data_IF_385604629548
#
_entry.id   IF_385604629548
#
_cell.length_a   1.000
_cell.length_b   1.000
_cell.length_c   1.000
_cell.angle_alpha   90.00
_cell.angle_beta   90.00
_cell.angle_gamma   90.00
#
_symmetry.space_group_name_H-M   'P 1'
#
loop_
_entity.id
_entity.type
_entity.pdbx_description
1 polymer ?
#
# COMPACT_ATOMS: atom_id res chain seq x y z
N UNK A 1 -16.76 -11.04 -22.19
CA UNK A 1 -15.78 -9.90 -22.11
C UNK A 1 -15.11 -10.16 -20.42
N UNK A 2 -14.31 -9.94 -19.09
CA UNK A 2 -13.77 -10.02 -18.34
C UNK A 2 -14.35 -8.67 -17.69
N UNK A 3 -15.22 -8.01 -16.82
CA UNK A 3 -15.25 -6.81 -16.27
C UNK A 3 -13.75 -6.89 -15.73
N UNK A 4 -13.60 -5.14 -16.34
CA UNK A 4 -12.60 -4.54 -15.74
C UNK A 4 -12.59 -4.18 -14.38
N UNK A 5 -11.29 -4.28 -13.29
CA UNK A 5 -10.94 -4.36 -12.20
C UNK A 5 -10.41 -2.94 -11.65
N UNK A 6 -10.98 -2.40 -11.00
CA UNK A 6 -10.32 -0.99 -10.12
C UNK A 6 -9.76 -0.93 -9.12
N UNK A 7 -7.95 -1.36 -8.82
CA UNK A 7 -7.81 -1.58 -7.37
C UNK A 7 -7.02 -0.40 -6.22
N UNK A 8 -7.07 -0.78 -5.53
CA UNK A 8 -6.51 0.10 -4.41
C UNK A 8 -5.43 -0.39 -3.71
N UNK A 9 -4.33 0.09 -3.70
CA UNK A 9 -3.78 -0.10 -3.04
C UNK A 9 -2.55 0.62 -2.16
N UNK A 10 -2.12 -0.19 -1.22
CA UNK A 10 -0.95 0.96 0.00
C UNK A 10 -0.33 -0.15 0.02
N UNK A 11 1.17 0.24 1.08
CA UNK A 11 2.05 -0.98 1.53
C UNK A 11 2.56 -0.27 2.54
N UNK A 12 3.49 -0.87 2.94
CA UNK A 12 4.32 -0.95 3.90
C UNK A 12 5.29 -1.92 4.60
N UNK A 13 6.74 -1.28 4.03
CA UNK A 13 7.88 -2.23 4.43
C UNK A 13 8.47 -2.08 6.20
N UNK A 14 8.43 -3.27 6.30
CA UNK A 14 9.58 -3.35 7.62
C UNK A 14 10.91 -3.46 7.29
N UNK A 15 11.69 -1.91 7.67
CA UNK A 15 13.05 -2.06 7.74
C UNK A 15 13.59 -2.59 8.90
N UNK A 16 15.15 -3.48 8.05
CA UNK A 16 15.73 -3.95 9.52
C UNK A 16 16.51 -2.74 9.92
N UNK A 17 17.65 -3.35 10.96
CA UNK A 17 18.55 -2.39 11.91
C UNK A 17 19.20 -1.59 10.72
N UNK A 18 19.90 -2.40 9.66
CA UNK A 18 20.60 -2.44 8.73
C UNK A 18 20.35 -1.08 7.48
N UNK A 19 19.38 -1.24 7.54
CA UNK A 19 18.65 -0.52 6.69
C UNK A 19 18.13 0.98 6.75
N UNK A 20 17.84 0.56 8.68
CA UNK A 20 16.98 1.76 8.99
C UNK A 20 16.88 3.57 8.38
N UNK A 21 15.78 3.76 7.72
CA UNK A 21 16.18 5.05 7.11
C UNK A 21 15.39 6.41 8.34
N UNK A 22 15.67 7.46 8.52
CA UNK A 22 15.11 8.36 9.42
C UNK A 22 14.44 8.96 8.44
N UNK A 23 13.15 9.27 9.75
CA UNK A 23 12.11 9.80 9.38
C UNK A 23 12.21 10.81 10.45
N UNK A 24 12.31 12.44 10.38
CA UNK A 24 12.55 13.97 10.63
C UNK A 24 11.12 13.84 11.13
N UNK A 25 10.29 13.98 10.25
CA UNK A 25 8.65 14.25 10.84
C UNK A 25 7.55 13.45 12.00
N UNK A 26 8.64 12.10 12.41
CA UNK A 26 8.07 11.30 12.94
C UNK A 26 8.95 11.22 14.40
N UNK A 27 10.35 11.73 13.90
CA UNK A 27 11.39 12.21 15.12
C UNK A 27 12.30 10.82 15.56
N UNK A 28 12.10 9.94 14.50
CA UNK A 28 12.64 8.04 14.61
C UNK A 28 13.22 7.41 13.88
N UNK A 29 13.98 6.69 14.02
CA UNK A 29 14.18 5.34 13.01
C UNK A 29 13.10 4.72 12.65
N UNK A 30 13.41 4.09 11.22
CA UNK A 30 12.32 3.67 10.45
C UNK A 30 12.29 2.05 10.99
N UNK A 31 13.10 1.44 11.70
CA UNK A 31 12.98 0.30 12.37
C UNK A 31 12.60 0.30 13.79
N UNK A 32 12.03 1.17 14.47
CA UNK A 32 11.42 1.40 15.71
C UNK A 32 9.93 1.06 15.60
N UNK A 33 10.24 0.03 17.13
CA UNK A 33 8.91 -1.06 17.68
C UNK A 33 7.82 0.26 17.49
N UNK A 34 7.94 1.65 18.01
CA UNK A 34 6.76 2.56 17.83
C UNK A 34 6.25 3.49 16.57
N UNK A 35 7.37 3.31 15.56
CA UNK A 35 7.05 3.95 13.86
C UNK A 35 5.94 2.65 13.58
N UNK A 36 6.65 1.42 13.91
CA UNK A 36 6.19 0.46 13.01
C UNK A 36 3.97 0.00 13.05
N UNK A 37 4.04 0.25 14.98
CA UNK A 37 3.01 0.19 15.56
C UNK A 37 1.91 1.27 15.08
N UNK A 38 2.59 2.17 14.26
CA UNK A 38 1.86 3.81 14.16
C UNK A 38 1.65 2.84 12.43
N UNK A 39 2.50 2.83 12.04
CA UNK A 39 1.96 2.66 10.48
C UNK A 39 1.15 1.46 10.34
N UNK A 40 1.17 0.45 11.23
CA UNK A 40 0.15 -0.63 11.54
C UNK A 40 -1.20 -0.14 11.61
N UNK A 41 -1.40 0.62 12.60
CA UNK A 41 -2.76 1.25 13.35
C UNK A 41 -3.40 2.23 12.08
N UNK A 42 -2.56 2.94 11.34
CA UNK A 42 -3.30 3.62 10.21
C UNK A 42 -4.02 2.85 8.97
N UNK A 43 -3.19 1.62 8.85
CA UNK A 43 -4.62 0.68 8.61
C UNK A 43 -5.64 0.74 8.35
N UNK A 44 -5.96 0.80 9.54
CA UNK A 44 -7.74 0.35 9.85
C UNK A 44 -8.35 1.72 9.21
N UNK A 45 -7.74 2.74 9.95
CA UNK A 45 -9.08 3.73 8.92
C UNK A 45 -9.16 3.65 7.35
N UNK A 46 -7.69 3.39 6.96
CA UNK A 46 -7.77 3.19 5.69
C UNK A 46 -8.80 2.69 4.81
N UNK A 47 -7.97 1.19 5.36
CA UNK A 47 -9.44 -0.24 4.78
C UNK A 47 -10.57 -0.25 4.73
N UNK A 48 -10.91 0.56 6.21
CA UNK A 48 -12.42 0.50 6.70
C UNK A 48 -13.09 1.55 5.84
N UNK A 49 -12.60 2.86 5.62
CA UNK A 49 -13.29 3.68 4.72
C UNK A 49 -12.74 3.29 3.18
N UNK A 50 -11.98 2.87 2.35
CA UNK A 50 -11.81 2.59 1.34
C UNK A 50 -12.74 1.82 0.76
N UNK A 51 -12.88 0.53 1.85
CA UNK A 51 -14.22 -0.41 1.64
C UNK A 51 -15.38 0.30 1.75
N UNK A 52 -15.66 0.96 2.59
CA UNK A 52 -17.11 1.82 2.71
C UNK A 52 -17.70 2.38 1.88
N UNK A 53 -16.91 2.95 0.71
CA UNK A 53 -16.97 3.86 -0.21
C UNK A 53 -17.17 3.01 -1.46
N UNK A 54 -16.11 1.85 -1.59
CA UNK A 54 -15.82 1.25 -2.52
C UNK A 54 -15.95 0.20 -2.66
N UNK A 55 -17.38 -0.68 -2.24
CA UNK A 55 -17.87 -1.89 -1.64
C UNK A 55 -16.93 -3.09 -3.07
N UNK A 56 -16.67 -2.62 -4.52
CA UNK A 56 -16.25 -3.63 -4.98
C UNK A 56 -14.69 -3.50 -5.79
N UNK A 57 -14.22 -2.34 -5.54
CA UNK A 57 -13.15 -2.40 -5.68
C UNK A 57 -11.89 -3.51 -4.90
N UNK A 58 -10.64 -3.80 -5.43
CA UNK A 58 -10.21 -4.96 -4.71
C UNK A 58 -9.17 -4.47 -4.16
N UNK A 59 -9.10 -4.32 -3.16
CA UNK A 59 -7.77 -3.87 -1.91
C UNK A 59 -6.73 -4.79 -1.78
N UNK A 60 -5.42 -3.74 -1.80
CA UNK A 60 -4.45 -4.61 -1.71
C UNK A 60 -3.68 -4.08 -0.49
N UNK A 61 -3.20 -4.89 0.44
CA UNK A 61 -1.76 -4.52 0.87
C UNK A 61 -0.36 -5.00 0.78
N UNK A 62 0.21 -4.76 0.66
CA UNK A 62 1.66 -4.84 0.02
C UNK A 62 2.61 -5.07 1.00
N UNK A 63 3.47 -5.97 1.25
CA UNK A 63 4.22 -5.69 2.45
C UNK A 63 5.89 -7.03 2.32
N UNK A 64 6.84 -6.54 2.79
CA UNK A 64 7.72 -7.59 2.75
C UNK A 64 7.72 -8.64 4.69
N UNK A 65 6.27 -8.23 5.25
CA UNK A 65 5.67 -9.56 6.28
C UNK A 65 5.42 -10.41 5.93
N UNK A 66 5.60 -11.74 6.45
CA UNK A 66 4.70 -12.61 6.17
C UNK A 66 3.62 -12.94 7.38
N UNK A 67 2.54 -13.81 7.13
CA UNK A 67 1.07 -13.42 7.41
C UNK A 67 1.01 -13.96 8.78
N UNK A 68 2.23 -14.51 9.64
CA UNK A 68 2.19 -14.51 10.77
C UNK A 68 3.08 -13.58 11.24
N UNK A 69 3.42 -12.81 10.76
CA UNK A 69 4.64 -11.31 10.97
C UNK A 69 3.62 -10.70 11.51
N UNK A 70 2.24 -10.69 10.81
CA UNK A 70 1.07 -9.57 11.03
C UNK A 70 0.23 -9.25 12.35
N UNK A 71 0.34 -8.45 12.77
CA UNK A 71 -0.77 -7.91 13.91
C UNK A 71 -1.84 -8.58 13.90
N UNK A 72 -2.49 -9.30 15.00
CA UNK A 72 -3.53 -10.26 14.84
C UNK A 72 -4.69 -9.17 14.28
N UNK A 73 -5.19 -7.64 14.84
CA UNK A 73 -5.99 -7.10 14.40
C UNK A 73 -5.84 -6.93 13.17
N UNK A 74 -4.91 -6.84 12.55
CA UNK A 74 -4.66 -6.46 10.83
C UNK A 74 -5.11 -7.34 9.89
N UNK A 75 -4.78 -8.75 10.41
CA UNK A 75 -5.45 -9.88 9.92
C UNK A 75 -6.83 -10.06 9.88
N UNK A 76 -7.27 -9.57 11.16
CA UNK A 76 -9.03 -9.23 11.32
C UNK A 76 -9.64 -8.33 10.93
N UNK A 77 -8.58 -7.51 10.52
CA UNK A 77 -9.53 -5.84 9.30
C UNK A 77 -9.54 -6.38 8.22
N UNK A 78 -7.90 -7.27 7.07
CA UNK A 78 -7.68 -7.42 6.23
C UNK A 78 -9.24 -8.58 5.62
N UNK A 79 -9.71 -8.98 7.05
CA UNK A 79 -10.49 -10.54 6.31
C UNK A 79 -12.34 -9.45 6.57
N UNK A 80 -12.05 -8.78 7.44
CA UNK A 80 -13.56 -8.12 7.21
C UNK A 80 -13.54 -7.00 5.73
N UNK A 81 -12.71 -6.27 5.37
CA UNK A 81 -12.40 -5.19 4.54
C UNK A 81 -11.91 -6.07 3.20
N UNK A 82 -11.91 -7.60 3.23
CA UNK A 82 -11.63 -8.10 2.25
C UNK A 82 -10.29 -7.85 1.69
N UNK A 83 -9.66 -7.18 1.99
CA UNK A 83 -7.96 -6.74 1.24
C UNK A 83 -7.18 -8.02 1.28
N UNK A 84 -6.64 -8.44 0.56
CA UNK A 84 -5.55 -8.71 0.04
C UNK A 84 -4.16 -8.90 0.21
N UNK A 85 -3.66 -9.51 1.30
CA UNK A 85 -2.02 -9.21 1.80
C UNK A 85 -1.40 -9.81 0.38
N UNK A 86 -0.07 -9.07 -0.05
CA UNK A 86 1.13 -9.78 -0.80
C UNK A 86 2.26 -9.57 -0.65
N UNK A 87 2.97 -10.50 -0.43
CA UNK A 87 4.13 -10.39 0.13
C UNK A 87 5.31 -10.18 -1.15
N UNK A 88 5.81 -9.34 -0.76
CA UNK A 88 6.63 -8.41 -1.78
C UNK A 88 8.11 -8.46 -1.11
N UNK A 89 8.83 -8.91 -1.71
CA UNK A 89 10.76 -8.50 -1.22
C UNK A 89 11.22 -7.15 -1.98
N UNK A 90 11.41 -6.81 -1.19
CA UNK A 90 12.20 -5.47 -1.60
C UNK A 90 13.61 -5.48 -2.75
N UNK A 91 13.61 -5.09 -4.00
CA UNK A 91 14.45 -5.57 -5.11
C UNK A 91 14.73 -3.72 -5.75
N UNK A 92 13.99 -3.04 -5.81
CA UNK A 92 14.13 -1.69 -6.60
C UNK A 92 14.71 -0.73 -5.40
N UNK A 93 15.94 -0.98 -4.60
CA UNK A 93 16.50 -0.50 -3.68
C UNK A 93 17.00 1.23 -4.63
N UNK A 94 17.01 2.16 -3.85
CA UNK A 94 18.31 3.32 -4.23
C UNK A 94 19.38 2.97 -4.30
N UNK A 95 20.26 3.56 -4.97
CA UNK A 95 21.63 3.52 -5.22
C UNK A 95 22.80 3.51 -4.18
N UNK A 96 23.51 3.12 -3.64
CA UNK A 96 24.11 3.34 -2.58
C UNK A 96 24.77 4.50 -2.29
N UNK A 97 24.95 4.90 -1.83
CA UNK A 97 25.01 6.26 -0.90
C UNK A 97 23.99 7.38 -0.88
N UNK A 98 22.51 7.16 -1.80
CA UNK A 98 21.51 7.79 -1.36
C UNK A 98 21.01 8.29 -0.34
N UNK A 99 20.15 9.57 -0.53
CA UNK A 99 19.55 9.83 0.87
C UNK A 99 19.21 9.36 2.16
N UNK A 100 19.23 9.26 2.97
CA UNK A 100 19.05 8.49 4.36
C UNK A 100 17.62 8.32 4.28
N UNK A 101 16.98 10.03 4.29
CA UNK A 101 15.56 9.41 4.52
C UNK A 101 14.81 8.92 3.90
N UNK A 102 13.31 8.47 3.90
CA UNK A 102 12.79 8.05 2.84
C UNK A 102 13.06 6.73 1.51
N UNK A 103 14.36 6.13 2.22
CA UNK A 103 14.79 5.39 1.14
C UNK A 103 13.60 3.77 1.21
N UNK A 104 12.84 3.55 2.01
CA UNK A 104 11.75 2.50 1.94
C UNK A 104 10.56 2.65 0.88
N UNK A 105 10.73 4.36 0.64
CA UNK A 105 9.57 4.85 -0.48
C UNK A 105 10.17 4.26 -1.71
N UNK A 106 11.13 3.65 -2.03
CA UNK A 106 11.87 3.39 -3.52
C UNK A 106 11.11 1.95 -3.46
N UNK A 107 10.64 1.07 -2.27
CA UNK A 107 9.57 0.14 -2.30
C UNK A 107 7.70 0.22 -3.12
N UNK A 108 7.55 1.22 -3.30
CA UNK A 108 6.43 1.53 -4.38
C UNK A 108 6.86 0.96 -5.57
N UNK A 109 7.70 1.00 -5.75
CA UNK A 109 8.28 0.53 -7.86
C UNK A 109 8.17 -1.06 -7.43
N UNK A 110 8.28 -1.68 -6.49
CA UNK A 110 8.42 -3.04 -6.73
C UNK A 110 6.95 -3.76 -6.54
N UNK A 111 5.69 -2.41 -5.83
CA UNK A 111 4.24 -2.65 -5.87
C UNK A 111 4.17 -2.51 -7.27
N UNK A 112 4.63 -1.14 -7.83
CA UNK A 112 4.04 -1.02 -9.30
C UNK A 112 4.37 -1.69 -10.10
N UNK A 113 5.14 -2.88 -10.03
CA UNK A 113 5.80 -3.92 -11.17
C UNK A 113 5.19 -5.29 -11.13
N UNK A 114 4.60 -5.32 -9.22
CA UNK A 114 3.95 -6.49 -9.30
C UNK A 114 2.56 -6.49 -10.06
N UNK A 115 1.83 -4.99 -9.91
CA UNK A 115 0.66 -4.90 -10.24
C UNK A 115 0.69 -4.63 -12.03
N UNK A 116 1.96 -4.25 -12.62
CA UNK A 116 1.74 -4.38 -14.05
C UNK A 116 1.75 -5.87 -14.75
N UNK A 117 2.51 -6.84 -13.95
CA UNK A 117 1.95 -8.10 -13.95
C UNK A 117 0.81 -8.51 -13.88
N UNK A 118 0.00 -8.40 -12.80
CA UNK A 118 -1.15 -8.68 -12.33
C UNK A 118 -2.81 -8.13 -13.25
N UNK A 119 -2.28 -7.24 -13.65
CA UNK A 119 -3.57 -6.03 -14.52
C UNK A 119 -3.43 -6.32 -15.81
N UNK A 120 -4.60 -6.51 -16.00
CA UNK A 120 -5.24 -6.43 -17.81
C UNK A 120 -5.25 -5.01 -18.11
N UNK A 121 -5.25 -4.77 -19.34
CA UNK A 121 -5.04 -3.34 -20.05
C UNK A 121 -6.29 -2.87 -19.78
N UNK A 122 -7.62 -3.08 -19.09
CA UNK A 122 -8.36 -1.92 -19.12
C UNK A 122 -8.74 -2.16 -17.46
N UNK A 123 -7.63 -2.46 -16.64
CA UNK A 123 -7.61 -2.50 -15.16
C UNK A 123 -7.51 -1.03 -15.32
N UNK A 124 -8.08 -0.69 -13.44
CA UNK A 124 -7.07 0.59 -12.95
C UNK A 124 -6.70 0.55 -11.96
N UNK A 125 -5.49 1.07 -11.33
CA UNK A 125 -4.83 1.33 -10.29
C UNK A 125 -4.94 2.36 -9.62
N UNK A 126 -5.37 2.66 -8.19
CA UNK A 126 -5.26 3.81 -7.46
C UNK A 126 -3.75 3.20 -6.17
N UNK A 127 -2.92 3.97 -6.44
CA UNK A 127 -1.56 3.53 -5.02
C UNK A 127 -1.63 4.68 -4.31
N UNK A 128 -2.05 4.33 -2.61
CA UNK A 128 -2.07 5.67 -1.89
C UNK A 128 -1.10 5.20 -0.48
N UNK A 129 -0.49 6.23 0.18
CA UNK A 129 -0.38 6.73 1.66
C UNK A 129 -1.25 6.00 2.01
N UNK A 130 -0.58 5.05 3.83
CA UNK A 130 -1.83 4.35 3.68
C UNK A 130 -2.34 5.98 5.25
N UNK A 131 -1.95 6.87 5.41
CA UNK A 131 -2.60 8.04 5.83
C UNK A 131 -3.87 9.05 5.16
N UNK A 132 -3.93 7.97 4.21
CA UNK A 132 -5.52 8.85 3.09
C UNK A 132 -6.70 8.37 3.76
N UNK A 133 -7.28 8.78 4.04
CA UNK A 133 -8.64 8.60 4.45
C UNK A 133 -9.76 8.66 2.78
N UNK A 134 -10.76 7.72 2.60
CA UNK A 134 -11.60 7.66 1.71
C UNK A 134 -13.22 8.62 2.23
N UNK A 135 -13.35 9.31 1.43
CA UNK A 135 -14.55 10.17 1.77
C UNK A 135 -15.72 10.02 1.09
N UNK A 136 -15.67 9.83 -0.07
CA UNK A 136 -16.37 9.44 -1.05
C UNK A 136 -16.08 8.36 -2.08
N UNK A 137 -17.19 7.78 -2.99
CA UNK A 137 -16.93 6.85 -4.02
C UNK A 137 -15.69 7.45 -4.99
N UNK A 138 -15.01 6.66 -5.58
CA UNK A 138 -14.12 6.57 -6.10
C UNK A 138 -14.30 6.38 -7.81
N UNK A 139 -15.46 6.12 -8.14
CA UNK A 139 -16.37 5.95 -9.97
C UNK A 139 -15.92 6.71 -10.21
N UNK A 140 -15.97 8.18 -10.69
CA UNK A 140 -15.44 9.01 -11.02
C UNK A 140 -14.28 9.18 -11.57
N UNK A 141 -13.32 8.73 -10.48
CA UNK A 141 -12.12 8.94 -10.66
C UNK A 141 -11.60 7.66 -11.48
N UNK A 142 -12.11 6.59 -11.40
CA UNK A 142 -11.68 5.17 -12.36
C UNK A 142 -12.02 5.75 -13.54
N UNK A 143 -13.69 6.24 -13.44
CA UNK A 143 -14.04 6.32 -15.07
C UNK A 143 -13.26 7.83 -15.94
N UNK A 144 -12.89 8.48 -15.10
CA UNK A 144 -11.44 9.27 -15.94
C UNK A 144 -10.61 8.53 -15.95
N UNK A 145 -10.00 8.20 -15.24
CA UNK A 145 -8.85 7.26 -15.82
C UNK A 145 -8.86 5.91 -17.11
N UNK A 146 -10.25 5.05 -17.52
CA UNK A 146 -10.98 4.61 -17.71
C UNK A 146 -10.87 5.56 -19.50
N UNK A 147 -11.33 6.68 -19.63
CA UNK A 147 -11.49 7.49 -20.66
C UNK A 147 -10.62 8.21 -21.04
N UNK A 148 -9.64 8.57 -20.36
CA UNK A 148 -8.48 9.19 -20.87
C UNK A 148 -6.95 8.59 -20.24
N UNK A 149 -7.01 7.48 -20.09
CA UNK A 149 -5.65 6.34 -19.34
C UNK A 149 -4.90 6.97 -18.17
N UNK A 150 -4.99 8.23 -17.63
CA UNK A 150 -4.18 9.04 -16.42
C UNK A 150 -4.70 9.90 -15.80
N UNK A 151 -4.90 9.74 -14.69
CA UNK A 151 -5.76 11.21 -14.01
C UNK A 151 -4.42 11.96 -13.00
#
# INVERSE_FOLDING_TARGET
>A
MKPFKNYIATWFYRESHEEASYYPQAGGRGDSALLHSVYMQIQVPFFTTFRHYNPEAELLFFTNLEADQLPPFLTELFQRTRTEVVTLPYRNRPPKGWYKAWMNQFYVYDVMQAMERRMQPDDTLLICDADCLCLESLDNLFQTVHTHGSA
#
